data_IF_178778146418
#
_entry.id   IF_178778146418
#
_cell.length_a   1.000
_cell.length_b   1.000
_cell.length_c   1.000
_cell.angle_alpha   90.00
_cell.angle_beta   90.00
_cell.angle_gamma   90.00
#
_symmetry.space_group_name_H-M   'P 1'
#
loop_
_entity.id
_entity.type
_entity.pdbx_description
1 polymer ?
#
# COMPACT_ATOMS: atom_id res chain seq x y z
N UNK A 1 -8.63 9.51 -4.08
CA UNK A 1 -7.69 9.37 -3.24
C UNK A 1 -6.48 10.37 -4.03
N UNK A 2 -6.09 11.15 -3.86
CA UNK A 2 -5.26 11.88 -4.95
C UNK A 2 -3.60 10.75 -5.14
N UNK A 3 -3.09 11.39 -6.01
CA UNK A 3 -1.97 10.17 -6.26
C UNK A 3 -0.46 10.31 -5.43
N UNK A 4 -1.01 11.64 -5.02
CA UNK A 4 0.15 11.66 -3.78
C UNK A 4 -0.06 11.20 -2.41
N UNK A 5 -1.28 11.09 -1.93
CA UNK A 5 -1.63 10.24 -1.13
C UNK A 5 -1.79 8.84 -0.69
N UNK A 6 -1.99 8.76 -2.59
CA UNK A 6 -2.17 6.76 -2.61
C UNK A 6 0.02 6.89 -2.39
N UNK A 7 0.61 7.70 -3.34
CA UNK A 7 2.41 7.07 -2.81
C UNK A 7 2.80 6.99 -1.71
N UNK A 8 2.20 7.39 -0.62
CA UNK A 8 2.63 7.67 0.88
C UNK A 8 1.77 6.30 1.61
N UNK A 9 0.32 6.19 0.88
CA UNK A 9 -0.08 4.70 1.67
C UNK A 9 0.94 3.84 0.71
N UNK A 10 0.88 3.41 0.01
CA UNK A 10 2.25 2.60 -0.78
C UNK A 10 3.40 2.06 -0.16
N UNK A 11 3.77 3.48 0.22
CA UNK A 11 5.29 3.30 1.37
C UNK A 11 5.09 2.80 1.92
N UNK A 12 4.06 3.16 3.00
CA UNK A 12 3.68 2.38 4.60
C UNK A 12 3.40 1.22 4.39
N UNK A 13 2.44 0.66 2.96
CA UNK A 13 2.29 -0.37 3.25
C UNK A 13 4.00 -1.70 3.06
N UNK A 14 4.05 -1.10 1.84
CA UNK A 14 5.44 -1.48 0.98
C UNK A 14 6.57 -2.03 2.28
N UNK A 15 6.58 -0.86 3.65
CA UNK A 15 7.15 -0.92 4.79
C UNK A 15 6.98 -2.21 5.49
N UNK A 16 5.72 -2.37 5.47
CA UNK A 16 5.26 -3.37 6.31
C UNK A 16 5.06 -5.09 6.03
N UNK A 17 5.67 -5.16 4.40
CA UNK A 17 5.75 -6.19 3.80
C UNK A 17 7.30 -6.80 4.33
N UNK A 18 8.14 -5.44 4.30
CA UNK A 18 10.01 -6.06 4.40
C UNK A 18 9.90 -6.10 5.83
N UNK A 19 9.37 -5.38 6.47
CA UNK A 19 9.43 -5.49 8.13
C UNK A 19 8.06 -5.95 8.97
N UNK A 20 7.59 -7.10 9.21
CA UNK A 20 6.23 -6.63 9.94
C UNK A 20 5.81 -5.77 11.30
N UNK A 21 7.02 -5.22 11.70
CA UNK A 21 6.83 -4.66 13.17
C UNK A 21 6.69 -3.28 12.65
N UNK A 22 6.65 -2.94 11.32
CA UNK A 22 6.81 -1.50 10.44
C UNK A 22 4.67 -1.85 10.11
N UNK A 23 4.23 -2.94 9.84
CA UNK A 23 2.97 -3.32 9.40
C UNK A 23 1.99 -2.34 10.21
N UNK A 24 2.21 -2.02 9.10
CA UNK A 24 0.45 -0.76 9.53
C UNK A 24 -1.52 -1.22 9.37
N UNK A 25 -2.31 -1.07 10.04
CA UNK A 25 -3.39 -1.04 10.42
C UNK A 25 -4.16 0.24 9.38
N UNK A 26 -5.21 0.20 8.89
CA UNK A 26 -5.51 1.55 8.39
C UNK A 26 -5.81 2.47 9.46
N UNK A 27 -6.50 2.16 10.56
CA UNK A 27 -6.03 3.34 11.40
C UNK A 27 -4.88 4.11 11.49
N UNK A 28 -3.64 3.36 11.93
CA UNK A 28 -2.14 3.87 11.97
C UNK A 28 -1.90 4.31 10.99
N UNK A 29 -2.15 3.94 9.45
CA UNK A 29 -1.90 4.43 8.36
C UNK A 29 -2.90 6.40 8.15
N UNK A 30 -4.08 6.46 8.81
CA UNK A 30 -4.84 7.38 9.04
C UNK A 30 -4.15 7.80 9.35
N UNK A 31 -3.99 7.68 10.79
CA UNK A 31 -2.95 8.51 12.31
C UNK A 31 -2.03 9.29 11.76
N UNK A 32 -0.67 8.57 10.96
CA UNK A 32 0.57 8.60 10.05
C UNK A 32 0.13 9.74 9.16
N UNK A 33 -0.97 9.75 8.21
CA UNK A 33 -1.05 10.91 7.07
C UNK A 33 -1.69 12.17 7.98
N UNK A 34 -2.55 11.88 9.03
CA UNK A 34 -3.14 13.43 10.07
C UNK A 34 -1.66 13.85 10.33
N UNK A 35 -0.53 13.11 11.39
CA UNK A 35 0.37 13.49 11.17
C UNK A 35 1.39 14.26 10.41
N UNK A 36 1.31 13.82 8.82
CA UNK A 36 1.99 14.92 8.25
C UNK A 36 0.89 15.87 7.69
N UNK A 37 -0.18 16.07 7.75
CA UNK A 37 -1.07 17.36 7.45
C UNK A 37 -0.85 17.89 8.61
N UNK A 38 -0.64 17.79 9.97
CA UNK A 38 -0.53 18.78 11.14
C UNK A 38 0.80 19.51 10.72
N UNK A 39 1.80 18.74 9.96
CA UNK A 39 3.03 18.99 9.92
C UNK A 39 3.18 20.09 8.07
N UNK A 40 2.08 20.25 7.62
CA UNK A 40 1.62 20.80 6.25
C UNK A 40 2.36 20.19 5.31
N UNK A 41 2.87 19.21 5.65
CA UNK A 41 3.60 18.52 4.38
C UNK A 41 2.43 17.59 3.19
N UNK A 42 0.82 17.78 3.76
CA UNK A 42 -0.27 17.21 2.47
C UNK A 42 -1.41 18.06 3.11
N UNK A 43 -2.13 18.56 2.36
CA UNK A 43 -3.42 18.81 2.69
C UNK A 43 -4.40 18.05 3.75
N UNK A 44 -5.21 18.04 4.81
CA UNK A 44 -6.09 17.63 5.92
C UNK A 44 -7.16 17.14 5.00
N UNK A 45 -7.85 17.79 3.94
CA UNK A 45 -9.06 17.68 3.16
C UNK A 45 -8.64 16.46 2.32
N UNK A 46 -7.50 16.79 1.98
CA UNK A 46 -6.68 15.22 1.27
C UNK A 46 -6.49 14.01 1.52
N UNK A 47 -6.73 14.02 3.11
CA UNK A 47 -6.74 12.49 3.94
C UNK A 47 -8.09 11.80 3.88
N UNK A 48 -7.59 10.22 3.00
CA UNK A 48 -9.43 9.40 3.11
C UNK A 48 -9.68 9.07 4.39
N UNK A 49 -10.84 8.88 4.15
CA UNK A 49 -11.56 8.08 5.59
C UNK A 49 -10.72 6.59 5.72
N UNK A 50 -10.43 6.57 7.15
CA UNK A 50 -10.30 4.62 7.45
C UNK A 50 -10.88 3.80 7.06
N UNK A 51 -11.95 3.93 6.44
CA UNK A 51 -12.81 3.27 5.76
C UNK A 51 -12.46 2.51 3.93
N UNK A 52 -11.80 3.82 3.57
CA UNK A 52 -11.27 3.73 2.27
C UNK A 52 -10.26 3.62 1.97
N UNK A 53 -9.33 3.69 3.03
CA UNK A 53 -7.45 3.16 3.36
C UNK A 53 -7.74 1.71 3.48
N UNK A 54 -8.81 0.78 4.47
CA UNK A 54 -9.14 -0.31 4.69
C UNK A 54 -9.06 -0.67 3.25
N UNK A 55 -10.33 -0.83 2.42
CA UNK A 55 -10.71 -0.66 1.07
C UNK A 55 -9.72 -0.66 0.20
N UNK A 56 -8.85 0.18 0.42
CA UNK A 56 -7.75 0.10 -0.89
C UNK A 56 -6.52 -1.13 -0.71
N UNK A 57 -6.23 -1.20 0.80
CA UNK A 57 -5.31 -1.93 1.36
C UNK A 57 -5.77 -3.26 0.92
N UNK A 58 -6.85 -3.91 1.00
CA UNK A 58 -7.20 -4.87 0.76
C UNK A 58 -7.29 -5.55 -0.99
N UNK A 59 -7.76 -4.27 -1.88
CA UNK A 59 -7.40 -4.13 -3.40
C UNK A 59 -6.20 -4.02 -3.50
N UNK A 60 -4.90 -3.18 -2.77
CA UNK A 60 -3.71 -3.39 -3.21
C UNK A 60 -3.16 -4.93 -2.87
N UNK A 61 -3.40 -5.16 -1.97
CA UNK A 61 -3.60 -6.62 -1.70
C UNK A 61 -3.53 -7.92 -2.82
N UNK A 62 -4.74 -7.79 -3.00
CA UNK A 62 -5.20 -8.71 -3.76
C UNK A 62 -4.27 -8.47 -5.58
N UNK A 63 -4.53 -7.04 -5.58
CA UNK A 63 -3.80 -6.83 -7.15
C UNK A 63 -2.22 -7.17 -6.95
N UNK A 64 -1.66 -6.87 -5.95
CA UNK A 64 -0.06 -7.66 -5.49
C UNK A 64 0.16 -8.89 -5.88
N UNK A 65 -0.77 -9.87 -5.06
CA UNK A 65 -0.75 -10.86 -4.95
C UNK A 65 -1.15 -11.53 -6.43
N UNK A 66 -1.38 -11.51 -7.31
CA UNK A 66 -2.05 -11.87 -8.78
C UNK A 66 -1.00 -11.54 -9.38
N UNK A 67 0.01 -10.05 -9.12
CA UNK A 67 0.95 -9.58 -10.09
C UNK A 67 2.10 -10.72 -9.47
N UNK A 68 2.34 -11.44 -7.97
CA UNK A 68 3.29 -12.28 -7.28
C UNK A 68 3.22 -13.20 -8.45
N UNK A 69 2.05 -13.74 -8.51
CA UNK A 69 1.74 -15.04 -9.09
C UNK A 69 1.71 -15.23 -10.56
N UNK A 70 1.62 -14.42 -11.45
CA UNK A 70 1.97 -14.26 -12.77
C UNK A 70 3.25 -14.41 -12.97
N UNK A 71 3.88 -13.42 -12.44
CA UNK A 71 5.64 -13.42 -12.65
C UNK A 71 6.33 -14.83 -11.98
N UNK A 72 5.72 -15.57 -11.14
CA UNK A 72 6.07 -16.85 -10.70
C UNK A 72 5.72 -17.71 -11.95
N UNK A 73 4.85 -18.17 -12.45
CA UNK A 73 3.77 -19.00 -13.42
C UNK A 73 5.09 -18.82 -14.87
N UNK A 74 5.24 -17.25 -15.18
CA UNK A 74 5.93 -16.83 -16.00
C UNK A 74 7.49 -17.22 -15.89
N UNK A 75 8.18 -16.80 -14.70
CA UNK A 75 9.53 -17.73 -14.58
C UNK A 75 9.38 -19.29 -14.86
N UNK A 76 8.40 -20.37 -14.44
CA UNK A 76 8.79 -21.60 -14.12
C UNK A 76 8.35 -22.25 -15.49
N UNK A 77 7.57 -21.23 -16.50
CA UNK A 77 7.30 -21.44 -17.90
C UNK A 77 8.66 -21.61 -18.56
N UNK A 78 9.04 -20.14 -18.01
CA UNK A 78 10.74 -19.92 -19.10
C UNK A 78 11.62 -21.04 -18.79
N UNK A 79 11.72 -21.53 -17.44
CA UNK A 79 12.62 -22.20 -16.93
C UNK A 79 12.49 -24.12 -17.66
N UNK A 80 11.08 -23.73 -18.05
CA UNK A 80 11.44 -25.42 -19.11
C UNK A 80 11.39 -25.56 -20.52
N UNK A 81 12.21 -24.62 -20.90
CA UNK A 81 12.26 -24.28 -22.22
C UNK A 81 13.95 -24.23 -22.53
N UNK A 82 14.56 -24.41 -21.30
CA UNK A 82 16.37 -24.02 -21.61
C UNK A 82 16.55 -25.71 -20.95
#
# INVERSE_FOLDING_TARGET
IKPEIKALMETMFLNGNIDKRKKMSAQEMYDNLTERASQEEIEENDIPKVQTIQNWIANYTRTFKASASLRALEEAESSKNT
#
